data_IF_494943060094
#
_entry.id   IF_494943060094
#
_cell.length_a   1.000
_cell.length_b   1.000
_cell.length_c   1.000
_cell.angle_alpha   90.00
_cell.angle_beta   90.00
_cell.angle_gamma   90.00
#
_symmetry.space_group_name_H-M   'P 1'
#
loop_
_entity.id
_entity.type
_entity.pdbx_description
1 polymer ?
#
# COMPACT_ATOMS: atom_id res chain seq x y z
N UNK A 1 -26.88 24.61 -68.54
CA UNK A 1 -25.96 22.83 -67.97
C UNK A 1 -25.52 23.82 -66.29
N UNK A 2 -25.66 22.99 -65.27
CA UNK A 2 -25.28 23.98 -63.90
C UNK A 2 -24.61 22.42 -63.26
N UNK A 3 -23.34 22.55 -63.35
CA UNK A 3 -22.78 21.40 -62.82
C UNK A 3 -23.13 21.62 -61.29
N UNK A 4 -23.06 20.56 -60.26
CA UNK A 4 -23.86 20.60 -59.07
C UNK A 4 -22.31 19.55 -58.48
N UNK A 5 -21.31 20.35 -58.09
CA UNK A 5 -19.97 19.40 -57.05
C UNK A 5 -21.06 19.18 -56.00
N UNK A 6 -20.83 17.92 -55.98
CA UNK A 6 -21.10 17.51 -54.30
C UNK A 6 -19.86 17.09 -53.44
N UNK A 7 -19.57 17.67 -52.76
CA UNK A 7 -18.44 17.36 -51.65
C UNK A 7 -18.74 16.90 -50.48
N UNK A 8 -18.43 15.50 -51.08
CA UNK A 8 -18.36 14.36 -49.72
C UNK A 8 -17.35 14.37 -48.75
N UNK A 9 -18.00 15.42 -47.20
CA UNK A 9 -17.47 15.01 -46.33
C UNK A 9 -17.13 13.91 -45.39
N UNK A 10 -16.20 13.54 -45.49
CA UNK A 10 -15.57 12.08 -44.89
C UNK A 10 -15.43 12.59 -43.36
N UNK A 11 -15.92 12.35 -42.58
CA UNK A 11 -16.20 12.48 -40.76
C UNK A 11 -14.96 11.51 -40.63
N UNK A 12 -13.74 11.56 -40.28
CA UNK A 12 -12.71 10.65 -40.17
C UNK A 12 -13.38 10.63 -38.26
N UNK A 13 -13.54 9.50 -38.18
CA UNK A 13 -13.95 9.26 -36.42
C UNK A 13 -12.35 8.82 -36.11
N UNK A 14 -11.65 9.85 -35.58
CA UNK A 14 -10.48 9.46 -35.10
C UNK A 14 -11.09 8.88 -33.47
N UNK A 15 -10.53 7.24 -33.73
CA UNK A 15 -11.00 6.23 -32.48
C UNK A 15 -9.41 6.38 -31.29
N UNK A 16 -9.81 7.98 -30.56
CA UNK A 16 -9.19 7.47 -29.30
C UNK A 16 -8.84 6.32 -28.67
N UNK A 17 -7.99 5.45 -29.02
CA UNK A 17 -7.64 4.18 -28.33
C UNK A 17 -7.44 4.80 -27.12
N UNK A 18 -8.58 4.38 -26.06
CA UNK A 18 -8.25 4.60 -24.42
C UNK A 18 -7.01 3.45 -23.98
N UNK A 19 -5.68 3.40 -24.61
CA UNK A 19 -4.81 2.41 -24.02
C UNK A 19 -3.89 3.43 -23.42
N UNK A 20 -3.88 3.24 -21.76
CA UNK A 20 -2.81 3.29 -20.82
C UNK A 20 -3.13 3.36 -19.44
N UNK A 21 -3.63 2.30 -18.79
CA UNK A 21 -4.53 2.19 -17.04
C UNK A 21 -4.40 1.31 -17.27
N UNK A 22 -4.91 -0.03 -17.53
CA UNK A 22 -4.93 -1.16 -17.86
C UNK A 22 -3.39 -2.27 -17.67
N UNK A 23 -2.25 -2.18 -16.69
CA UNK A 23 -1.59 -3.13 -16.57
C UNK A 23 -2.32 -4.75 -16.82
N UNK A 24 -1.28 -5.57 -16.95
CA UNK A 24 -1.84 -7.17 -17.13
C UNK A 24 -2.88 -7.43 -15.96
N UNK A 25 -4.00 -8.03 -16.43
CA UNK A 25 -5.19 -8.06 -15.25
C UNK A 25 -4.40 -9.31 -14.47
N UNK A 26 -3.76 -10.28 -14.51
CA UNK A 26 -3.11 -11.11 -13.60
C UNK A 26 -1.17 -10.80 -14.29
N UNK A 27 -0.46 -11.10 -13.15
CA UNK A 27 1.00 -10.74 -13.21
C UNK A 27 1.62 -11.90 -12.07
N UNK A 28 2.11 -12.56 -12.64
CA UNK A 28 3.27 -13.71 -11.86
C UNK A 28 4.52 -13.44 -11.76
N UNK A 29 4.92 -13.42 -10.42
CA UNK A 29 6.35 -13.03 -10.26
C UNK A 29 7.15 -13.70 -9.01
N UNK A 30 8.72 -14.31 -9.15
CA UNK A 30 9.08 -14.37 -8.51
C UNK A 30 9.70 -13.13 -7.61
N UNK A 31 10.22 -12.88 -6.34
CA UNK A 31 10.47 -11.37 -5.92
C UNK A 31 11.06 -12.10 -4.83
N UNK A 32 12.46 -11.33 -4.15
CA UNK A 32 12.96 -11.07 -3.17
C UNK A 32 13.22 -9.71 -2.70
N UNK A 33 12.53 -9.82 -1.03
CA UNK A 33 12.62 -8.35 -0.37
C UNK A 33 14.30 -8.98 0.53
N UNK A 34 14.40 -7.37 0.24
CA UNK A 34 15.96 -7.78 0.93
C UNK A 34 15.51 -6.64 1.56
N UNK A 35 16.15 -6.43 3.17
CA UNK A 35 16.51 -5.50 4.33
C UNK A 35 17.92 -5.67 4.65
N UNK A 36 18.41 -4.65 4.89
CA UNK A 36 19.49 -4.52 5.03
C UNK A 36 19.86 -3.44 6.35
N UNK A 37 20.40 -4.08 7.67
CA UNK A 37 19.90 -3.30 8.77
C UNK A 37 21.17 -2.36 8.69
N UNK A 38 22.05 -1.26 8.91
CA UNK A 38 23.53 -0.78 8.69
C UNK A 38 23.63 -0.17 10.36
N UNK A 39 24.69 -0.20 11.03
CA UNK A 39 25.12 0.54 12.42
C UNK A 39 24.15 -0.05 13.59
N UNK A 40 25.03 -1.30 13.62
CA UNK A 40 23.98 -2.31 14.57
C UNK A 40 25.32 -2.09 15.51
N UNK A 41 25.08 -2.00 16.84
CA UNK A 41 26.28 -1.90 17.95
C UNK A 41 27.04 -2.72 17.97
N UNK A 42 28.03 -2.98 17.67
CA UNK A 42 29.22 -4.15 18.33
C UNK A 42 28.76 -4.80 19.24
N UNK A 43 28.26 -3.72 20.65
CA UNK A 43 28.28 -4.91 22.00
C UNK A 43 26.78 -4.99 22.30
N UNK A 44 25.76 -5.08 20.78
CA UNK A 44 24.33 -4.93 21.16
C UNK A 44 23.94 -6.63 21.71
N UNK A 45 25.02 -7.63 21.38
CA UNK A 45 24.95 -8.89 21.66
C UNK A 45 23.87 -9.79 21.19
N UNK A 46 22.42 -9.76 21.43
CA UNK A 46 21.32 -11.00 21.48
C UNK A 46 20.50 -9.73 20.90
N UNK A 47 20.10 -9.73 19.18
CA UNK A 47 19.20 -9.01 18.59
C UNK A 47 18.15 -9.44 18.55
N UNK A 48 17.13 -9.13 19.05
CA UNK A 48 15.01 -9.73 18.21
C UNK A 48 15.02 -8.92 16.98
N UNK A 49 14.58 -9.90 16.08
CA UNK A 49 14.43 -9.49 14.70
C UNK A 49 13.25 -9.94 14.41
N UNK A 50 12.19 -8.76 13.97
CA UNK A 50 11.10 -8.77 13.39
C UNK A 50 11.15 -8.59 11.77
N UNK A 51 10.46 -9.50 11.38
CA UNK A 51 10.01 -9.43 9.36
C UNK A 51 9.15 -9.42 9.20
N UNK A 52 8.60 -8.74 8.36
CA UNK A 52 7.16 -8.70 7.75
C UNK A 52 7.20 -9.75 6.59
N UNK A 53 6.06 -10.42 6.49
CA UNK A 53 6.04 -11.31 5.51
C UNK A 53 4.88 -11.06 4.42
N UNK A 54 5.00 -10.97 2.88
CA UNK A 54 3.63 -11.24 2.19
C UNK A 54 2.64 -12.39 2.58
N UNK A 55 1.37 -11.94 2.17
CA UNK A 55 0.77 -13.12 2.33
C UNK A 55 -0.12 -13.03 1.32
N UNK A 56 -0.94 -14.60 1.46
CA UNK A 56 -2.33 -14.51 0.27
C UNK A 56 -3.42 -13.88 1.08
N UNK A 57 -3.83 -13.25 -0.51
CA UNK A 57 -5.26 -12.28 0.37
C UNK A 57 -6.30 -12.65 -1.00
N UNK A 58 -7.22 -11.78 -1.04
CA UNK A 58 -8.09 -11.91 -2.63
C UNK A 58 -7.65 -11.53 -3.62
N UNK A 59 -6.69 -10.48 -4.27
CA UNK A 59 -5.92 -10.73 -5.07
C UNK A 59 -4.73 -10.77 -5.25
N UNK A 60 -4.09 -11.50 -4.26
CA UNK A 60 -3.11 -11.80 -4.09
C UNK A 60 -2.49 -13.17 -3.78
N UNK A 61 -1.82 -13.84 -4.52
CA UNK A 61 -1.44 -15.34 -3.86
C UNK A 61 0.22 -15.86 -3.69
N UNK A 62 0.36 -15.77 -2.72
CA UNK A 62 2.03 -15.91 -1.98
C UNK A 62 2.18 -17.55 -1.82
N UNK A 63 3.61 -18.11 -2.27
CA UNK A 63 3.70 -19.08 -1.73
C UNK A 63 5.51 -18.99 -2.05
N UNK A 64 5.58 -20.12 -1.37
CA UNK A 64 7.69 -20.77 -1.34
C UNK A 64 8.27 -19.87 -0.68
N UNK A 65 7.84 -18.97 0.35
CA UNK A 65 8.43 -18.40 1.71
C UNK A 65 9.43 -18.49 2.03
N UNK A 66 10.94 -18.44 1.93
CA UNK A 66 12.33 -18.88 2.36
C UNK A 66 12.65 -17.41 2.81
N UNK A 67 13.43 -17.58 3.92
CA UNK A 67 13.89 -16.37 4.70
C UNK A 67 15.24 -17.23 5.02
N UNK A 68 16.22 -16.04 4.20
CA UNK A 68 17.59 -15.84 4.37
C UNK A 68 18.46 -14.84 5.34
N UNK A 69 19.75 -14.97 6.51
CA UNK A 69 20.26 -16.40 6.41
C UNK A 69 19.06 -17.31 7.10
N UNK A 70 19.22 -18.67 7.08
CA UNK A 70 18.89 -19.90 8.17
C UNK A 70 18.81 -19.58 9.54
N UNK A 71 18.23 -18.72 10.51
CA UNK A 71 18.38 -18.46 11.70
C UNK A 71 16.76 -19.47 12.17
N UNK A 72 16.90 -19.25 13.47
CA UNK A 72 15.44 -20.08 14.20
C UNK A 72 14.51 -19.47 14.07
N UNK A 73 13.96 -18.74 12.33
CA UNK A 73 12.94 -17.89 12.63
C UNK A 73 11.62 -18.78 12.72
N UNK A 74 10.77 -18.33 13.77
CA UNK A 74 9.67 -18.80 14.18
C UNK A 74 8.52 -17.52 13.21
N UNK A 75 7.85 -18.20 12.18
CA UNK A 75 6.60 -17.32 11.98
C UNK A 75 5.30 -17.23 12.58
N UNK A 76 4.75 -15.81 12.60
CA UNK A 76 3.80 -15.07 13.48
C UNK A 76 2.72 -14.69 12.64
N UNK A 77 1.35 -14.70 13.53
CA UNK A 77 0.76 -13.58 12.40
C UNK A 77 0.01 -12.99 13.77
N UNK A 78 -0.20 -11.27 13.23
CA UNK A 78 -0.62 -10.64 14.23
C UNK A 78 -1.83 -10.37 14.55
N UNK A 79 -2.29 -10.07 15.70
CA UNK A 79 -3.79 -10.45 16.00
C UNK A 79 -4.99 -9.45 15.66
N UNK A 80 -4.66 -8.37 14.85
CA UNK A 80 -5.48 -7.42 14.74
C UNK A 80 -5.91 -7.43 13.21
N UNK A 81 -4.79 -7.27 11.96
CA UNK A 81 -4.76 -7.11 10.79
C UNK A 81 -4.50 -8.37 10.39
N UNK A 82 -3.96 -8.96 11.29
CA UNK A 82 -3.78 -10.42 10.54
C UNK A 82 -2.05 -11.04 9.69
N UNK A 83 -1.67 -9.81 10.03
CA UNK A 83 -0.25 -9.52 9.11
C UNK A 83 0.99 -11.00 9.27
N UNK A 84 1.16 -11.71 8.59
CA UNK A 84 2.28 -12.17 9.08
C UNK A 84 3.91 -11.43 8.76
N UNK A 85 4.61 -12.59 10.05
CA UNK A 85 6.00 -11.80 10.04
C UNK A 85 6.78 -13.18 10.53
N UNK A 86 8.11 -13.05 10.37
CA UNK A 86 9.05 -14.00 11.37
C UNK A 86 9.83 -13.31 12.57
N UNK A 87 10.09 -13.93 13.64
CA UNK A 87 10.73 -13.36 14.22
C UNK A 87 11.83 -14.35 15.03
N UNK A 88 12.66 -14.01 14.48
CA UNK A 88 14.53 -14.67 15.39
C UNK A 88 15.28 -13.39 16.47
N UNK A 89 15.80 -14.58 17.26
CA UNK A 89 16.85 -14.06 18.02
C UNK A 89 18.25 -14.38 17.40
N UNK A 90 18.94 -13.69 17.05
CA UNK A 90 19.99 -12.95 16.35
C UNK A 90 21.52 -13.39 16.69
N UNK A 91 22.79 -13.10 17.14
CA UNK A 91 23.98 -12.50 17.24
C UNK A 91 23.85 -11.28 16.49
N UNK A 92 24.49 -10.28 17.29
CA UNK A 92 25.23 -8.88 16.70
C UNK A 92 26.05 -9.06 15.73
N UNK A 93 25.93 -9.01 14.20
CA UNK A 93 27.18 -9.39 13.82
C UNK A 93 28.26 -8.65 13.59
N UNK A 94 29.51 -8.96 13.81
CA UNK A 94 30.62 -8.12 14.02
C UNK A 94 30.95 -7.04 12.55
N UNK A 95 30.74 -7.06 11.49
CA UNK A 95 30.42 -6.26 10.87
C UNK A 95 29.45 -5.05 11.03
N UNK A 96 28.60 -4.83 12.10
CA UNK A 96 27.87 -3.93 12.32
C UNK A 96 26.25 -3.53 11.69
N UNK A 97 26.82 -5.07 10.10
CA UNK A 97 25.78 -4.95 9.50
C UNK A 97 24.70 -6.51 9.10
N UNK A 98 23.25 -6.33 9.80
CA UNK A 98 22.84 -7.37 9.02
C UNK A 98 21.67 -7.18 7.79
N UNK A 99 22.17 -8.85 7.29
CA UNK A 99 21.25 -8.57 5.84
C UNK A 99 20.35 -9.80 5.95
N UNK A 100 18.70 -9.80 5.90
CA UNK A 100 17.83 -10.46 5.73
C UNK A 100 17.08 -10.45 4.53
N UNK A 101 17.61 -11.48 3.52
CA UNK A 101 16.65 -11.87 2.50
C UNK A 101 14.79 -12.83 2.57
N UNK A 102 14.27 -12.06 1.97
CA UNK A 102 13.13 -13.49 1.95
C UNK A 102 12.44 -13.26 0.50
N UNK A 103 12.72 -14.28 0.04
CA UNK A 103 12.22 -15.05 -1.59
C UNK A 103 11.03 -15.24 -1.53
N UNK A 104 10.28 -15.06 -2.08
CA UNK A 104 8.42 -15.77 -2.34
C UNK A 104 8.59 -15.99 -4.00
N UNK A 105 7.29 -16.56 -4.43
CA UNK A 105 6.48 -16.52 -5.76
C UNK A 105 5.15 -15.60 -5.23
N UNK A 106 4.73 -14.92 -6.31
CA UNK A 106 3.86 -14.22 -6.23
C UNK A 106 3.15 -14.24 -7.42
N UNK A 107 1.59 -14.34 -7.29
CA UNK A 107 0.52 -14.32 -8.31
C UNK A 107 -0.24 -13.02 -7.86
N UNK A 108 -0.31 -12.01 -8.75
CA UNK A 108 -1.26 -10.71 -8.34
C UNK A 108 -2.47 -9.85 -9.32
N UNK A 109 -3.71 -10.50 -8.97
CA UNK A 109 -4.40 -9.67 -10.03
C UNK A 109 -4.76 -8.37 -9.86
N UNK A 110 -5.20 -7.37 -11.17
CA UNK A 110 -5.62 -6.36 -10.82
C UNK A 110 -6.89 -6.12 -10.13
N UNK A 111 -7.21 -5.13 -9.09
CA UNK A 111 -8.82 -4.85 -8.23
C UNK A 111 -9.32 -3.92 -8.87
N UNK A 112 -10.77 -4.37 -8.86
CA UNK A 112 -11.61 -3.28 -9.26
C UNK A 112 -13.03 -3.05 -8.56
N UNK A 113 -12.93 -2.39 -7.65
CA UNK A 113 -14.41 -2.15 -7.22
C UNK A 113 -15.49 -2.65 -7.76
N UNK A 114 -15.95 -3.24 -8.66
CA UNK A 114 -17.31 -3.47 -9.37
C UNK A 114 -17.16 -5.21 -9.60
N UNK A 115 -15.99 -5.57 -9.54
CA UNK A 115 -15.61 -7.31 -9.24
C UNK A 115 -15.11 -7.60 -7.90
N UNK A 116 -14.67 -6.94 -7.21
CA UNK A 116 -14.04 -7.73 -5.93
C UNK A 116 -15.74 -8.40 -5.11
N UNK A 117 -14.91 -9.31 -4.97
CA UNK A 117 -15.74 -10.28 -4.72
C UNK A 117 -15.84 -9.83 -2.51
N UNK A 118 -17.15 -9.69 -2.59
CA UNK A 118 -17.68 -8.85 -0.99
C UNK A 118 -16.98 -10.17 0.13
N UNK A 119 -15.75 -10.29 0.10
CA UNK A 119 -15.54 -10.45 1.60
C UNK A 119 -15.91 -9.53 2.71
N UNK A 120 -17.19 -9.98 3.30
CA UNK A 120 -17.92 -9.32 4.34
C UNK A 120 -17.12 -9.10 5.93
N UNK A 121 -16.55 -8.13 5.86
CA UNK A 121 -15.28 -7.97 7.07
C UNK A 121 -16.33 -8.42 8.19
N UNK A 122 -15.80 -8.61 9.24
CA UNK A 122 -16.15 -9.11 10.57
C UNK A 122 -16.83 -6.93 11.27
N UNK A 123 -17.81 -7.26 12.06
CA UNK A 123 -17.71 -5.85 13.31
C UNK A 123 -16.65 -5.64 13.96
N UNK A 124 -15.73 -6.96 14.32
CA UNK A 124 -14.62 -5.63 15.25
C UNK A 124 -13.79 -5.46 13.97
N UNK A 125 -13.55 -6.03 12.61
CA UNK A 125 -12.67 -4.97 11.45
C UNK A 125 -13.12 -3.75 11.24
N UNK A 126 -14.51 -3.71 11.02
CA UNK A 126 -15.25 -2.52 10.75
C UNK A 126 -14.82 -1.65 11.89
N UNK A 127 -15.34 -1.87 13.07
CA UNK A 127 -15.11 -1.27 14.60
C UNK A 127 -13.33 -0.67 14.39
N UNK A 128 -12.32 -1.21 14.22
CA UNK A 128 -10.82 -1.20 14.03
C UNK A 128 -10.88 -0.48 13.07
N UNK A 129 -11.03 -0.49 11.43
CA UNK A 129 -11.17 0.89 10.73
C UNK A 129 -12.19 1.86 11.16
N UNK A 130 -12.37 2.28 11.98
CA UNK A 130 -12.86 3.53 12.04
C UNK A 130 -12.39 4.18 13.59
N UNK A 131 -11.58 3.51 14.27
CA UNK A 131 -11.04 4.05 15.24
C UNK A 131 -9.86 4.76 14.84
N UNK A 132 -9.25 6.05 15.06
CA UNK A 132 -8.22 6.79 15.07
C UNK A 132 -6.16 5.71 15.67
N UNK A 133 -5.75 6.07 14.71
CA UNK A 133 -3.93 5.86 15.41
C UNK A 133 -3.70 6.67 15.74
N UNK A 134 -2.34 6.47 16.25
CA UNK A 134 -1.68 7.32 17.01
C UNK A 134 -1.51 8.80 15.83
N UNK A 135 -1.03 8.48 15.05
CA UNK A 135 -0.44 9.65 14.00
C UNK A 135 -1.49 9.65 12.94
N UNK A 136 -2.74 8.76 13.06
CA UNK A 136 -4.03 8.97 12.31
C UNK A 136 -5.15 9.28 13.01
N UNK A 137 -4.92 10.97 13.59
CA UNK A 137 -5.78 11.37 14.42
C UNK A 137 -7.57 11.97 13.95
N UNK A 138 -8.45 11.24 14.50
CA UNK A 138 -9.94 12.63 14.03
C UNK A 138 -9.97 13.49 15.28
N UNK A 139 -9.21 14.21 15.19
CA UNK A 139 -9.15 15.51 15.93
C UNK A 139 -10.79 16.78 15.68
N UNK A 140 -11.13 17.95 16.36
CA UNK A 140 -12.03 18.74 15.96
C UNK A 140 -12.15 19.09 14.50
N UNK A 141 -10.48 19.69 13.90
CA UNK A 141 -10.00 19.83 12.61
C UNK A 141 -10.31 19.49 11.67
N UNK A 142 -9.69 17.82 11.95
CA UNK A 142 -10.41 17.02 10.68
C UNK A 142 -11.62 16.56 10.53
N UNK A 143 -12.26 16.77 11.56
CA UNK A 143 -13.87 16.10 11.41
C UNK A 143 -14.23 17.94 10.73
N UNK A 144 -14.31 19.00 11.15
CA UNK A 144 -14.48 19.84 10.65
C UNK A 144 -13.82 20.13 8.98
N UNK A 145 -13.14 19.92 8.76
CA UNK A 145 -12.42 19.55 7.01
C UNK A 145 -13.36 18.36 6.40
N UNK A 146 -13.48 17.25 6.74
CA UNK A 146 -14.63 16.18 6.24
C UNK A 146 -15.48 16.55 6.39
N UNK A 147 -16.09 17.53 7.22
CA UNK A 147 -17.72 18.76 6.37
C UNK A 147 -17.55 19.23 5.74
N UNK A 148 -16.91 19.94 5.38
CA UNK A 148 -16.13 21.12 4.70
C UNK A 148 -16.56 20.08 3.25
N UNK A 149 -15.45 19.63 2.78
CA UNK A 149 -14.82 18.15 1.84
C UNK A 149 -16.58 17.39 1.53
N UNK A 150 -16.74 17.07 2.31
CA UNK A 150 -18.31 16.00 1.96
C UNK A 150 -19.74 16.86 1.78
N UNK A 151 -19.55 17.97 1.88
CA UNK A 151 -21.07 19.07 1.57
C UNK A 151 -21.76 18.36 0.70
N UNK A 152 -22.99 17.87 1.08
CA UNK A 152 -23.85 17.74 0.02
C UNK A 152 -23.72 16.35 -0.58
N UNK A 153 -22.71 15.97 0.06
CA UNK A 153 -22.49 14.43 -0.47
C UNK A 153 -23.26 13.43 0.42
N UNK A 154 -24.22 12.75 -0.11
CA UNK A 154 -25.01 11.81 0.80
C UNK A 154 -24.65 10.12 0.78
N UNK A 155 -23.96 9.69 -0.33
CA UNK A 155 -23.38 8.39 0.03
C UNK A 155 -22.31 8.19 0.36
N UNK A 156 -21.87 7.11 1.10
CA UNK A 156 -20.07 7.21 1.52
C UNK A 156 -19.43 6.75 0.32
N UNK A 157 -19.81 6.23 -0.82
CA UNK A 157 -19.17 6.01 -1.76
C UNK A 157 -18.78 7.90 -2.44
N UNK A 158 -19.65 8.54 -2.50
CA UNK A 158 -19.81 10.15 -2.70
C UNK A 158 -18.73 10.95 -2.00
N UNK A 159 -18.97 10.64 -0.65
CA UNK A 159 -18.03 11.03 0.51
C UNK A 159 -16.38 10.69 0.07
N UNK A 160 -16.06 9.64 0.09
CA UNK A 160 -15.41 9.12 -0.04
C UNK A 160 -14.13 9.58 -1.23
N UNK A 161 -15.13 9.66 -2.22
CA UNK A 161 -14.72 10.86 -3.59
C UNK A 161 -14.40 11.79 -3.66
N UNK A 162 -14.80 12.31 -2.67
CA UNK A 162 -14.55 14.30 -2.66
C UNK A 162 -13.41 14.14 -1.83
N UNK A 163 -13.32 13.15 -0.89
CA UNK A 163 -12.41 13.50 0.19
C UNK A 163 -10.71 12.51 -0.93
N UNK A 164 -11.36 11.88 -1.91
CA UNK A 164 -9.96 11.40 -2.43
C UNK A 164 -9.43 12.64 -3.46
N UNK A 165 -10.41 13.55 -4.38
CA UNK A 165 -9.85 14.29 -5.06
C UNK A 165 -9.38 15.50 -4.19
N UNK A 166 -10.03 15.72 -2.66
CA UNK A 166 -9.44 16.87 -1.81
C UNK A 166 -8.16 16.49 -1.55
N UNK A 167 -7.14 15.42 -1.53
CA UNK A 167 -6.09 14.73 -1.28
C UNK A 167 -5.55 14.90 -2.48
N UNK A 168 -6.18 14.72 -3.33
CA UNK A 168 -5.20 14.42 -4.94
C UNK A 168 -4.30 15.66 -5.20
N UNK A 169 -5.23 16.30 -5.07
CA UNK A 169 -5.38 17.78 -5.35
C UNK A 169 -4.85 19.06 -4.56
N UNK A 170 -4.87 18.57 -3.28
CA UNK A 170 -4.31 19.63 -2.72
C UNK A 170 -3.21 19.06 -1.42
N UNK A 171 -2.68 17.83 -1.60
CA UNK A 171 -1.70 17.56 -1.40
C UNK A 171 -0.09 17.38 -2.75
N UNK A 172 0.78 17.66 -1.95
CA UNK A 172 2.18 17.57 -3.08
C UNK A 172 2.56 16.25 -2.38
N UNK A 173 3.32 15.26 -3.37
CA UNK A 173 4.52 14.54 -3.70
C UNK A 173 5.67 14.91 -3.47
N UNK A 174 6.28 15.50 -1.83
CA UNK A 174 7.26 15.91 -1.90
C UNK A 174 8.11 15.60 -0.32
N UNK A 175 9.61 14.61 -0.47
CA UNK A 175 10.20 14.10 0.20
C UNK A 175 11.39 15.61 1.22
N UNK A 176 11.15 16.26 0.60
CA UNK A 176 12.54 17.59 1.48
C UNK A 176 12.08 18.07 2.43
N UNK A 177 10.59 18.05 2.64
CA UNK A 177 10.09 19.33 3.66
C UNK A 177 9.85 18.27 4.77
N UNK A 178 11.20 18.41 5.87
CA UNK A 178 11.43 17.44 7.60
C UNK A 178 10.16 16.89 7.74
N UNK A 179 10.28 15.53 8.09
CA UNK A 179 8.74 14.62 9.15
C UNK A 179 7.83 14.05 7.94
N UNK A 180 8.14 13.99 6.72
CA UNK A 180 7.37 13.39 5.70
C UNK A 180 7.66 11.79 5.97
N UNK A 181 6.75 11.14 5.57
CA UNK A 181 6.44 9.68 5.63
C UNK A 181 6.07 9.21 6.97
N UNK A 182 6.16 9.45 8.17
CA UNK A 182 5.66 9.13 9.58
C UNK A 182 3.71 8.96 9.45
N UNK A 183 3.13 9.78 8.42
CA UNK A 183 1.59 9.44 8.20
C UNK A 183 0.96 10.07 9.20
N UNK A 184 1.59 11.79 9.82
CA UNK A 184 1.41 12.19 10.65
C UNK A 184 -0.38 13.05 9.99
N UNK A 185 -1.44 13.08 10.34
CA UNK A 185 -2.56 13.58 9.51
C UNK A 185 -2.30 15.17 9.72
N UNK A 186 -2.22 15.63 11.44
CA UNK A 186 -2.10 17.08 11.28
C UNK A 186 -1.00 17.31 10.71
N UNK A 187 0.02 17.20 10.55
CA UNK A 187 1.12 17.73 9.95
C UNK A 187 0.52 17.40 8.06
N UNK A 188 0.07 16.84 7.49
CA UNK A 188 -0.20 16.21 6.48
C UNK A 188 -1.08 17.47 5.92
N UNK A 189 -2.22 17.91 6.89
CA UNK A 189 -2.88 18.87 7.17
C UNK A 189 -2.35 20.29 6.87
N UNK A 190 -1.55 20.33 7.71
CA UNK A 190 -0.74 21.89 7.52
C UNK A 190 0.28 21.90 6.68
N UNK A 191 0.71 21.45 6.28
CA UNK A 191 1.94 21.04 4.75
C UNK A 191 1.72 20.68 3.88
N UNK A 192 0.54 20.10 3.63
CA UNK A 192 0.13 19.14 2.49
C UNK A 192 0.92 18.89 1.15
N UNK A 193 2.06 18.39 2.03
CA UNK A 193 2.95 17.82 1.18
C UNK A 193 3.67 16.47 2.08
N UNK A 194 4.25 15.20 1.38
CA UNK A 194 5.10 14.19 1.94
C UNK A 194 4.92 13.07 0.82
N UNK A 195 4.80 11.82 1.22
CA UNK A 195 5.25 10.58 0.75
C UNK A 195 3.57 9.86 0.66
N UNK A 196 3.27 8.64 -0.06
CA UNK A 196 2.65 8.06 -0.14
C UNK A 196 1.79 8.03 1.44
N UNK A 197 2.86 7.37 2.36
CA UNK A 197 2.31 7.43 3.63
C UNK A 197 1.41 8.48 4.61
N UNK A 198 1.79 9.78 4.11
CA UNK A 198 1.17 11.28 4.57
C UNK A 198 -0.19 11.01 3.76
N UNK A 199 -0.14 11.28 2.47
CA UNK A 199 -1.36 11.04 1.72
C UNK A 199 -2.63 10.09 2.12
N UNK A 200 -2.43 8.98 1.81
CA UNK A 200 -3.29 8.34 2.59
C UNK A 200 -3.72 8.09 4.17
N UNK A 201 -2.65 8.55 4.90
CA UNK A 201 -3.01 8.84 6.22
C UNK A 201 -4.28 10.23 6.27
N UNK A 202 -3.69 11.15 5.49
CA UNK A 202 -4.74 12.43 5.08
C UNK A 202 -6.37 11.63 4.78
N UNK A 203 -6.19 10.58 3.64
CA UNK A 203 -7.51 10.24 2.75
C UNK A 203 -8.02 9.13 4.64
N UNK A 204 -7.74 8.50 5.34
CA UNK A 204 -8.13 7.46 6.28
C UNK A 204 -8.82 8.26 7.09
N UNK A 205 -7.91 8.98 7.45
CA UNK A 205 -8.21 10.01 8.91
C UNK A 205 -9.66 11.20 8.31
N UNK A 206 -10.05 11.47 7.82
CA UNK A 206 -10.97 12.18 6.86
C UNK A 206 -12.53 11.47 6.78
N UNK A 207 -11.82 9.88 5.91
CA UNK A 207 -12.76 8.89 5.87
C UNK A 207 -13.04 8.59 7.09
N UNK A 208 -12.53 8.33 8.05
CA UNK A 208 -13.20 7.72 9.68
C UNK A 208 -13.94 8.96 10.08
N UNK A 209 -13.49 9.96 10.32
CA UNK A 209 -14.37 11.14 10.90
C UNK A 209 -15.71 11.62 9.88
N UNK A 210 -15.97 10.90 8.57
CA UNK A 210 -17.32 10.65 8.08
C UNK A 210 -17.98 9.13 8.11
N UNK A 211 -17.39 8.80 9.42
CA UNK A 211 -17.78 6.90 9.71
C UNK A 211 -18.18 6.22 8.51
N UNK A 212 -17.03 6.41 7.53
CA UNK A 212 -15.79 5.80 6.91
C UNK A 212 -14.71 4.76 7.58
N UNK A 213 -15.28 2.99 7.54
CA UNK A 213 -14.40 2.58 7.69
C UNK A 213 -13.03 2.41 6.68
N UNK A 214 -11.96 2.83 7.23
CA UNK A 214 -10.89 2.76 6.15
C UNK A 214 -9.42 2.47 6.99
N UNK A 215 -8.59 1.98 6.14
CA UNK A 215 -7.52 1.03 6.78
C UNK A 215 -6.45 1.35 5.36
N UNK A 216 -5.09 0.96 6.46
CA UNK A 216 -3.42 1.32 5.40
C UNK A 216 -3.51 0.22 4.87
N UNK A 217 -2.83 0.25 3.79
CA UNK A 217 -2.12 -0.98 3.04
C UNK A 217 -0.28 -0.83 2.44
N UNK A 218 0.48 -1.39 3.29
CA UNK A 218 1.76 -1.24 3.04
C UNK A 218 2.34 -2.47 2.18
N UNK A 219 3.32 -1.91 1.26
CA UNK A 219 3.93 -3.41 0.03
C UNK A 219 5.14 -2.57 -0.89
N UNK A 220 5.27 -3.20 -2.33
CA UNK A 220 6.01 -2.48 -3.13
C UNK A 220 5.09 -2.34 -4.49
N UNK A 221 5.58 -1.36 -5.17
CA UNK A 221 4.89 -1.06 -6.44
C UNK A 221 5.99 -2.78 -7.57
N UNK A 222 5.74 -3.23 -8.32
CA UNK A 222 6.31 -3.74 -8.81
C UNK A 222 7.01 -3.49 -9.92
N UNK A 223 8.14 -3.69 -10.75
CA UNK A 223 8.54 -3.13 -11.84
C UNK A 223 7.79 -3.23 -12.80
N UNK A 224 8.28 -2.52 -13.83
CA UNK A 224 7.06 -2.96 -15.60
C UNK A 224 8.14 -4.11 -16.16
N UNK A 225 8.83 -4.76 -15.73
CA UNK A 225 9.41 -5.72 -16.41
C UNK A 225 10.13 -6.16 -15.12
N UNK A 226 11.32 -7.06 -15.06
CA UNK A 226 12.54 -7.22 -13.99
C UNK A 226 13.33 -6.53 -13.65
N UNK A 227 13.47 -6.37 -12.33
CA UNK A 227 14.18 -5.23 -11.73
C UNK A 227 13.99 -4.72 -10.52
N UNK A 228 14.37 -4.01 -9.85
CA UNK A 228 14.62 -3.88 -8.46
C UNK A 228 14.00 -2.25 -7.71
N UNK A 229 12.76 -2.62 -6.92
CA UNK A 229 12.26 -1.47 -6.51
C UNK A 229 13.14 -1.02 -5.29
N UNK A 230 14.28 0.17 -4.70
CA UNK A 230 14.23 1.04 -3.71
C UNK A 230 12.74 1.42 -3.12
N UNK A 231 12.54 1.09 -1.43
CA UNK A 231 11.82 1.53 -0.84
C UNK A 231 10.46 0.90 -1.03
N UNK A 232 9.77 1.53 -0.76
CA UNK A 232 8.05 1.13 -0.42
C UNK A 232 7.09 2.25 -0.91
N UNK A 233 5.54 1.34 -1.14
CA UNK A 233 4.59 1.80 -1.43
C UNK A 233 3.62 1.58 -0.62
N UNK A 234 2.64 2.22 -0.79
CA UNK A 234 0.83 2.55 0.41
C UNK A 234 -0.08 2.80 -0.63
N UNK A 235 -1.47 2.06 -0.13
CA UNK A 235 -2.68 3.03 -0.53
C UNK A 235 -3.59 2.94 0.93
N UNK A 236 -4.48 2.88 0.82
CA UNK A 236 -5.51 3.00 1.53
C UNK A 236 -6.81 1.82 0.97
N UNK A 237 -7.60 1.44 1.83
CA UNK A 237 -8.80 1.05 1.29
C UNK A 237 -10.12 1.73 2.15
N UNK A 238 -11.07 2.00 1.59
CA UNK A 238 -12.18 2.18 2.43
C UNK A 238 -13.56 1.47 2.30
N UNK A 239 -14.14 0.99 3.51
CA UNK A 239 -15.47 0.00 3.10
C UNK A 239 -16.86 0.54 2.72
N UNK A 240 -17.14 0.15 1.40
CA UNK A 240 -18.73 -0.01 1.47
C UNK A 240 -20.15 -0.81 1.84
N UNK A 241 -21.04 -0.77 2.35
CA UNK A 241 -21.64 -2.44 2.37
C UNK A 241 -22.26 -2.42 1.09
N UNK A 242 -22.23 -3.67 0.94
CA UNK A 242 -22.61 -4.37 -0.52
C UNK A 242 -21.45 -4.43 -1.72
N UNK A 243 -20.24 -3.36 -1.17
CA UNK A 243 -19.23 -3.42 -2.07
C UNK A 243 -18.07 -3.86 -2.04
N UNK A 244 -17.93 -4.23 -0.43
CA UNK A 244 -16.29 -4.74 0.34
C UNK A 244 -15.72 -3.39 0.18
N UNK A 245 -14.37 -3.93 0.38
CA UNK A 245 -13.01 -2.78 0.79
C UNK A 245 -12.49 -2.41 -0.69
N UNK A 246 -12.70 -1.04 -0.73
CA UNK A 246 -12.17 0.07 -1.91
C UNK A 246 -10.90 0.01 -1.96
N UNK A 247 -10.06 -0.07 -2.57
CA UNK A 247 -8.78 0.57 -2.80
C UNK A 247 -9.00 2.34 -3.20
N UNK A 248 -7.96 2.85 -2.84
CA UNK A 248 -7.32 4.09 -3.35
C UNK A 248 -6.03 4.55 -3.34
N UNK A 249 -5.58 4.85 -4.47
CA UNK A 249 -3.98 5.37 -4.59
C UNK A 249 -3.76 7.11 -4.80
N UNK A 250 -4.32 7.66 -3.83
CA UNK A 250 -3.88 9.61 -3.63
C UNK A 250 -3.07 9.60 -4.40
N UNK A 251 -1.51 9.23 -3.39
CA UNK A 251 -0.37 9.27 -4.38
C UNK A 251 -0.31 9.84 -5.78
N UNK A 252 -0.28 8.01 -6.13
CA UNK A 252 0.21 7.72 -7.91
C UNK A 252 -0.83 8.66 -8.59
N UNK A 253 -2.25 8.85 -8.46
CA UNK A 253 -2.99 10.15 -8.77
C UNK A 253 -2.71 11.35 -8.74
N UNK A 254 -1.79 11.72 -7.54
CA UNK A 254 -1.52 13.18 -7.70
C UNK A 254 -0.24 13.50 -8.35
N UNK A 255 0.25 12.54 -8.52
CA UNK A 255 1.70 12.49 -9.83
C UNK A 255 1.49 12.67 -11.23
N UNK A 256 -0.42 12.18 -11.60
CA UNK A 256 -0.40 12.54 -12.88
C UNK A 256 -1.58 13.07 -13.22
N UNK A 257 -0.97 13.95 -14.36
CA UNK A 257 -2.19 14.65 -14.71
C UNK A 257 -2.87 14.06 -15.79
N UNK A 258 -3.51 13.16 -15.96
CA UNK A 258 -4.26 12.68 -16.90
C UNK A 258 -5.56 12.27 -15.99
N UNK A 259 -6.70 12.60 -16.58
CA UNK A 259 -7.69 12.52 -15.61
C UNK A 259 -8.19 11.15 -15.57
N UNK A 260 -8.33 10.22 -16.16
CA UNK A 260 -8.71 9.05 -16.73
C UNK A 260 -7.82 8.36 -15.51
N UNK A 261 -6.32 8.32 -15.61
CA UNK A 261 -5.71 7.65 -14.36
C UNK A 261 -6.18 8.17 -12.78
N UNK A 262 -6.16 9.56 -12.54
CA UNK A 262 -6.85 9.66 -11.30
C UNK A 262 -8.31 9.23 -11.07
N UNK A 263 -9.19 9.29 -12.33
CA UNK A 263 -10.25 8.52 -12.24
C UNK A 263 -10.16 6.61 -12.10
N UNK A 264 -9.25 6.33 -12.48
CA UNK A 264 -8.72 4.77 -12.55
C UNK A 264 -8.47 4.76 -10.79
N UNK A 265 -7.71 5.25 -10.41
CA UNK A 265 -6.62 4.81 -8.80
C UNK A 265 -8.01 5.65 -7.98
N UNK A 266 -9.25 5.84 -8.16
CA UNK A 266 -10.27 5.24 -6.99
C UNK A 266 -11.41 4.72 -7.22
N UNK A 267 -10.77 3.27 -6.83
CA UNK A 267 -11.61 1.91 -6.39
C UNK A 267 -11.10 0.70 -7.33
N UNK A 268 -9.43 1.22 -7.93
CA UNK A 268 -9.26 0.22 -8.68
C UNK A 268 -7.54 0.54 -8.08
N UNK A 269 -6.91 -0.83 -8.40
CA UNK A 269 -5.55 -1.07 -8.54
C UNK A 269 -4.92 -1.92 -9.48
N UNK A 270 -3.52 -1.50 -10.28
CA UNK A 270 -3.02 -2.14 -11.17
C UNK A 270 -2.37 -3.65 -10.71
N UNK A 271 -2.19 -4.78 -11.35
CA UNK A 271 -1.70 -6.02 -10.86
C UNK A 271 -0.02 -5.41 -10.76
N UNK A 272 0.79 -4.42 -11.06
CA UNK A 272 1.86 -3.91 -10.34
C UNK A 272 2.12 -3.81 -9.01
N UNK A 273 1.23 -4.52 -7.78
CA UNK A 273 1.37 -4.01 -6.44
C UNK A 273 1.34 -5.16 -5.93
N UNK A 274 2.52 -5.38 -4.82
CA UNK A 274 2.69 -6.62 -4.07
C UNK A 274 2.17 -6.15 -2.27
N UNK A 275 1.47 -6.70 -1.67
CA UNK A 275 0.86 -6.08 -0.53
C UNK A 275 2.11 -7.15 0.65
N UNK A 276 2.12 -6.52 1.66
CA UNK A 276 2.76 -7.17 3.24
C UNK A 276 2.00 -6.77 4.25
N UNK A 277 1.74 -5.61 4.37
CA UNK A 277 1.55 -5.43 5.72
C UNK A 277 0.04 -4.56 5.91
N UNK A 278 -0.84 -4.71 6.71
CA UNK A 278 -1.68 -3.84 7.31
C UNK A 278 -1.93 -2.77 8.20
N UNK A 279 -2.69 -1.78 8.25
CA UNK A 279 -3.11 -1.23 9.83
C UNK A 279 -1.48 -0.69 9.91
N UNK A 280 -1.85 -0.05 11.66
CA UNK A 280 -0.78 0.73 11.73
C UNK A 280 -1.02 0.57 14.07
N UNK A 281 -0.06 1.46 14.35
CA UNK A 281 -0.10 0.72 15.88
C UNK A 281 0.31 -0.66 15.84
N UNK A 282 0.44 -1.41 15.44
CA UNK A 282 1.05 -2.90 15.12
C UNK A 282 1.92 -3.42 16.49
N UNK A 283 1.08 -4.52 17.12
CA UNK A 283 1.24 -5.15 18.03
C UNK A 283 1.57 -6.26 18.30
N UNK A 284 3.24 -6.87 18.17
CA UNK A 284 3.84 -8.48 17.55
C UNK A 284 3.36 -8.73 18.74
N UNK A 285 3.91 -10.25 18.63
CA UNK A 285 4.51 -11.36 19.70
C UNK A 285 5.87 -12.14 18.89
N UNK A 286 6.54 -12.45 19.79
CA UNK A 286 7.03 -11.19 21.15
C UNK A 286 7.05 -9.60 20.43
N UNK A 287 6.20 -8.79 21.78
CA UNK A 287 6.53 -7.39 21.80
C UNK A 287 7.57 -6.70 21.31
N UNK A 288 7.31 -5.89 20.38
CA UNK A 288 8.38 -4.60 20.28
C UNK A 288 8.74 -3.99 21.36
N UNK A 289 9.33 -3.17 21.70
CA UNK A 289 8.91 -1.59 22.56
C UNK A 289 8.18 -0.83 22.83
N UNK A 290 7.93 -0.60 21.84
CA UNK A 290 6.29 0.05 21.03
C UNK A 290 6.03 -0.71 20.14
N UNK A 291 4.50 0.07 19.89
CA UNK A 291 3.48 -0.93 19.13
C UNK A 291 4.37 0.23 17.55
N UNK A 292 4.45 -1.10 16.71
CA UNK A 292 4.67 -0.11 15.07
C UNK A 292 3.94 0.71 14.91
N UNK A 293 4.29 1.48 13.76
CA UNK A 293 3.29 2.80 13.58
C UNK A 293 3.19 1.52 12.05
N UNK A 294 3.50 1.37 11.09
CA UNK A 294 3.57 0.70 10.37
C UNK A 294 4.64 -0.56 10.15
N UNK A 295 4.53 -1.48 9.48
CA UNK A 295 5.70 -2.41 9.55
C UNK A 295 6.05 -3.28 8.11
N UNK A 296 7.02 -2.36 7.75
CA UNK A 296 7.49 -3.23 5.88
C UNK A 296 8.88 -3.19 6.13
N UNK A 297 9.50 -2.43 7.01
CA UNK A 297 11.17 -2.13 7.96
C UNK A 297 11.05 -3.38 8.44
N UNK A 298 12.05 -4.12 8.65
CA UNK A 298 12.51 -5.13 9.70
C UNK A 298 12.40 -3.83 10.77
N UNK A 299 12.10 -4.65 12.12
CA UNK A 299 11.89 -4.34 13.72
C UNK A 299 13.18 -5.22 14.31
N UNK A 300 14.25 -4.32 14.38
CA UNK A 300 15.20 -4.64 14.98
C UNK A 300 15.77 -4.31 16.42
N UNK A 301 15.57 -4.85 17.65
CA UNK A 301 16.31 -4.34 19.00
C UNK A 301 17.06 -5.08 19.35
N UNK A 302 17.97 -4.52 20.63
CA UNK A 302 18.94 -5.17 21.48
C UNK A 302 18.59 -4.42 22.93
N UNK A 303 18.07 -5.02 24.07
CA UNK A 303 17.93 -4.48 25.26
C UNK A 303 16.68 -4.19 25.53
N UNK A 304 15.69 -4.29 24.32
CA UNK A 304 14.51 -3.71 24.29
C UNK A 304 14.73 -2.40 23.80
N UNK A 305 15.56 -1.87 22.85
CA UNK A 305 15.86 -0.19 22.19
C UNK A 305 16.26 -1.05 20.95
N UNK A 306 15.11 -0.23 20.19
CA UNK A 306 15.85 0.26 18.60
C UNK A 306 16.76 -0.10 18.50
N UNK A 307 17.69 -0.71 17.38
CA UNK A 307 18.72 -0.44 16.96
C UNK A 307 18.78 -0.71 15.28
N UNK A 308 20.13 -0.18 14.90
CA UNK A 308 20.42 0.16 13.43
C UNK A 308 19.33 0.53 12.50
N UNK A 309 19.91 0.64 11.35
CA UNK A 309 18.90 2.00 10.36
C UNK A 309 18.92 0.64 9.00
N UNK A 310 17.25 0.47 9.56
CA UNK A 310 17.05 -0.26 8.16
C UNK A 310 16.93 0.19 6.75
N UNK A 311 17.37 -0.47 5.98
CA UNK A 311 16.83 -0.65 4.03
C UNK A 311 16.09 -1.24 3.86
N UNK A 312 15.72 -1.05 2.50
CA UNK A 312 15.12 -2.11 1.70
C UNK A 312 15.13 -2.04 0.31
N UNK A 313 14.90 -3.08 -0.07
CA UNK A 313 14.38 -2.86 -0.86
C UNK A 313 13.61 -4.62 -1.74
N UNK A 314 13.19 -4.39 -3.00
CA UNK A 314 13.03 -5.84 -4.05
C UNK A 314 13.04 -6.02 -5.22
N UNK A 315 13.47 -6.84 -5.14
CA UNK A 315 13.73 -7.75 -6.49
C UNK A 315 12.91 -8.53 -7.46
N UNK A 316 12.54 -8.39 -8.03
CA UNK A 316 11.70 -8.76 -9.15
C UNK A 316 11.53 -9.61 -10.12
N UNK A 317 11.54 -10.56 -10.69
CA UNK A 317 11.58 -11.44 -11.60
C UNK A 317 10.27 -11.86 -12.63
N UNK A 318 9.75 -11.50 -13.43
CA UNK A 318 8.80 -11.93 -14.40
C UNK A 318 8.53 -13.45 -14.26
N UNK A 319 7.70 -14.12 -13.82
CA UNK A 319 7.76 -15.64 -14.80
C UNK A 319 6.48 -15.39 -15.93
N UNK A 320 6.79 -15.47 -16.90
CA UNK A 320 6.54 -15.78 -18.58
C UNK A 320 5.26 -16.61 -17.92
N UNK A 321 3.93 -16.42 -18.15
CA UNK A 321 2.71 -17.47 -18.01
C UNK A 321 3.25 -18.49 -19.26
N UNK A 322 3.32 -19.93 -18.30
CA UNK A 322 3.08 -20.99 -19.38
C UNK A 322 2.02 -20.76 -20.19
N UNK A 323 2.86 -21.13 -21.69
CA UNK A 323 1.35 -21.02 -23.14
C UNK A 323 0.16 -22.08 -22.19
N UNK A 324 -1.11 -21.12 -22.61
CA UNK A 324 -2.33 -22.23 -22.25
C UNK A 324 -2.06 -23.65 -23.39
N UNK A 325 -2.11 -24.43 -22.16
CA UNK A 325 -2.31 -25.93 -23.15
C UNK A 325 -3.29 -25.78 -23.78
N UNK A 326 -3.47 -25.53 -24.88
CA UNK A 326 -4.53 -25.41 -26.23
C UNK A 326 -5.27 -26.87 -26.05
N UNK A 327 -6.08 -27.30 -25.06
CA UNK A 327 -6.69 -28.50 -25.28
C UNK A 327 -7.25 -28.70 -26.52
N UNK A 328 -7.04 -30.12 -26.62
CA UNK A 328 -7.26 -31.02 -28.08
C UNK A 328 -8.28 -31.44 -27.62
#
# INVERSE_FOLDING_TARGET
>A
MRNRLIVSSILILAAFSAFAAEGPANRNFEATYIATIANIPPDAGVLSVWIPLPKTRSAQNISDVKIEPPYDWQRFREGEFGNEYAFARVPAPATGELMVRVHFVGSRGAVNAERVASVTPTRAELRRALQPDKMVTISPRIRHLADEITRGKTTRMDQAQAIYQYVVTNMKYDKTIPGWGNGDTERACDIRAGNCTDFHSLFISLARAKSIPARFVMGFPLPPADGTIKGYHCWAEFYVAGKGWIPVDASEASKSNDPAVRAFLFGNLPADRVEFTMGRDLKLTPATAEPLNFFIYPRVEANGKAVGAPTLQLEVHDQKSAPAVAGR
#
